data_IF_018616326375
#
_entry.id   IF_018616326375
#
_cell.length_a   1.000
_cell.length_b   1.000
_cell.length_c   1.000
_cell.angle_alpha   90.00
_cell.angle_beta   90.00
_cell.angle_gamma   90.00
#
_symmetry.space_group_name_H-M   'P 1'
#
loop_
_entity.id
_entity.type
_entity.pdbx_description
1 polymer ?
#
# COMPACT_ATOMS: atom_id res chain seq x y z
N UNK A 1 40.02 -6.70 6.27
CA UNK A 1 39.45 -5.17 6.01
C UNK A 1 39.05 -5.18 4.58
N UNK A 2 39.22 -6.21 4.00
CA UNK A 2 38.40 -6.17 2.52
C UNK A 2 37.11 -5.99 2.44
N UNK A 3 36.59 -7.05 4.03
CA UNK A 3 35.06 -7.07 3.47
C UNK A 3 34.32 -6.14 3.90
N UNK A 4 34.74 -4.57 4.70
CA UNK A 4 33.85 -3.35 4.97
C UNK A 4 33.71 -2.94 3.68
N UNK A 5 35.18 -2.90 2.92
CA UNK A 5 35.26 -2.41 1.87
C UNK A 5 34.31 -2.42 0.78
N UNK A 6 34.09 -3.96 0.46
CA UNK A 6 32.65 -4.56 -0.18
C UNK A 6 31.50 -4.24 0.21
N UNK A 7 31.09 -4.50 1.26
CA UNK A 7 29.97 -3.46 1.81
C UNK A 7 29.50 -2.33 1.76
N UNK A 8 30.41 -1.52 1.87
CA UNK A 8 30.38 -0.02 1.90
C UNK A 8 29.72 0.84 0.66
N UNK A 9 30.95 -0.74 -0.66
CA UNK A 9 30.43 -0.76 -2.16
C UNK A 9 28.93 -0.83 -2.24
N UNK A 10 28.79 -1.94 -2.11
CA UNK A 10 27.39 -2.68 -2.19
C UNK A 10 26.16 -1.83 -1.74
N UNK A 11 26.68 -1.22 -0.19
CA UNK A 11 25.32 0.11 0.05
C UNK A 11 25.24 1.38 -0.71
N UNK A 12 26.15 1.60 -0.88
CA UNK A 12 26.40 2.21 -2.02
C UNK A 12 25.47 2.20 -3.72
N UNK A 13 26.01 1.53 -4.32
CA UNK A 13 25.18 0.62 -5.18
C UNK A 13 23.43 0.82 -4.45
N UNK A 14 23.43 -0.34 -3.58
CA UNK A 14 21.80 -0.12 -3.35
C UNK A 14 21.35 1.43 -3.48
N UNK A 15 21.77 2.27 -2.79
CA UNK A 15 21.64 3.48 -2.36
C UNK A 15 21.13 4.50 -3.76
N UNK A 16 22.32 4.27 -4.57
CA UNK A 16 22.35 5.11 -5.87
C UNK A 16 20.76 4.12 -7.03
N UNK A 17 20.89 2.80 -6.81
CA UNK A 17 19.71 2.32 -7.17
C UNK A 17 18.71 2.43 -6.75
N UNK A 18 17.97 2.50 -5.39
CA UNK A 18 16.67 3.69 -4.84
C UNK A 18 16.62 5.07 -5.63
N UNK A 19 17.34 5.49 -5.43
CA UNK A 19 17.76 7.00 -5.79
C UNK A 19 17.53 7.05 -7.20
N UNK A 20 17.45 6.06 -8.23
CA UNK A 20 17.58 6.44 -9.50
C UNK A 20 16.74 4.68 -10.52
N UNK A 21 16.27 4.62 -9.78
CA UNK A 21 15.21 3.01 -9.82
C UNK A 21 14.96 2.79 -11.41
N UNK A 22 14.90 4.12 -12.37
CA UNK A 22 14.68 3.82 -14.30
C UNK A 22 15.55 3.16 -14.63
N UNK A 23 17.26 3.43 -14.21
CA UNK A 23 18.47 3.46 -15.09
C UNK A 23 18.64 1.68 -15.17
N UNK A 24 17.41 0.80 -13.96
CA UNK A 24 17.66 -0.45 -13.97
C UNK A 24 16.44 -1.11 -14.50
N UNK A 25 15.77 -0.24 -14.98
CA UNK A 25 13.92 -0.89 -15.76
C UNK A 25 14.47 -2.13 -16.33
N UNK A 26 15.17 -2.06 -17.05
CA UNK A 26 15.61 -3.68 -17.94
C UNK A 26 15.96 -5.06 -17.26
N UNK A 27 16.01 -4.55 -15.88
CA UNK A 27 16.55 -5.97 -14.97
C UNK A 27 15.40 -5.63 -13.74
N UNK A 28 14.15 -5.16 -14.13
CA UNK A 28 13.23 -4.69 -12.97
C UNK A 28 13.05 -6.49 -12.38
N UNK A 29 12.47 -7.17 -12.67
CA UNK A 29 12.17 -8.78 -12.33
C UNK A 29 13.29 -8.92 -11.51
N UNK A 30 14.62 -9.71 -11.71
CA UNK A 30 15.28 -9.95 -11.07
C UNK A 30 16.10 -9.39 -9.45
N UNK A 31 15.48 -7.57 -10.09
CA UNK A 31 15.92 -6.57 -8.79
C UNK A 31 15.01 -7.20 -7.84
N UNK A 32 13.36 -6.94 -8.03
CA UNK A 32 12.42 -7.18 -7.40
C UNK A 32 12.67 -9.02 -6.82
N UNK A 33 13.32 -9.92 -7.66
CA UNK A 33 13.40 -11.25 -6.83
C UNK A 33 14.72 -11.06 -6.13
N UNK A 34 15.87 -10.47 -6.12
CA UNK A 34 16.70 -10.56 -5.39
C UNK A 34 16.26 -9.82 -4.16
N UNK A 35 15.79 -8.43 -4.06
CA UNK A 35 14.71 -7.79 -2.98
C UNK A 35 14.42 -8.63 -2.23
N UNK A 36 13.73 -9.02 -2.52
CA UNK A 36 12.79 -10.34 -1.89
C UNK A 36 13.18 -11.46 -1.43
N UNK A 37 14.11 -12.30 -1.74
CA UNK A 37 14.87 -12.85 -0.94
C UNK A 37 15.90 -12.40 -0.35
N UNK A 38 16.21 -10.90 -0.18
CA UNK A 38 16.82 -10.71 0.96
C UNK A 38 16.25 -9.99 1.89
N UNK A 39 15.06 -9.43 1.36
CA UNK A 39 13.79 -9.37 2.61
C UNK A 39 13.50 -10.58 3.49
N UNK A 40 13.53 -11.41 2.95
CA UNK A 40 13.03 -12.61 3.76
C UNK A 40 14.46 -13.20 4.59
N UNK A 41 15.32 -13.24 3.98
CA UNK A 41 17.48 -13.62 4.98
C UNK A 41 17.07 -12.45 6.22
N UNK A 42 16.93 -11.24 6.06
CA UNK A 42 17.14 -10.50 7.03
C UNK A 42 16.19 -10.19 7.94
N UNK A 43 14.68 -11.00 7.62
CA UNK A 43 13.58 -11.10 8.73
C UNK A 43 14.24 -11.70 9.63
N UNK A 44 13.37 -10.85 10.87
CA UNK A 44 13.43 -12.00 12.38
C UNK A 44 12.30 -12.93 12.40
N UNK A 45 11.93 -13.80 12.90
CA UNK A 45 11.71 -14.82 13.44
C UNK A 45 9.92 -14.52 13.87
N UNK A 46 10.52 -12.92 14.58
CA UNK A 46 8.84 -12.78 15.22
C UNK A 46 8.19 -11.95 13.95
N UNK A 47 9.17 -11.02 13.03
CA UNK A 47 8.33 -10.46 12.03
C UNK A 47 7.73 -11.61 11.06
N UNK A 48 8.53 -12.63 10.37
CA UNK A 48 7.83 -13.68 10.05
C UNK A 48 6.54 -14.10 10.61
N UNK A 49 6.42 -14.80 11.82
CA UNK A 49 5.27 -15.20 12.26
C UNK A 49 4.03 -14.30 12.41
N UNK A 50 4.48 -12.62 12.60
CA UNK A 50 3.31 -11.98 12.50
C UNK A 50 3.11 -12.05 10.85
N UNK A 51 3.84 -11.65 9.61
CA UNK A 51 3.15 -12.30 9.08
C UNK A 51 2.83 -13.04 7.89
N UNK A 52 2.75 -14.40 8.91
CA UNK A 52 1.95 -15.17 8.92
C UNK A 52 0.61 -15.36 9.15
N UNK A 53 0.13 -15.16 10.46
CA UNK A 53 -1.06 -14.77 11.85
C UNK A 53 -1.62 -13.44 10.72
N UNK A 54 -1.31 -12.70 10.07
CA UNK A 54 -1.75 -11.85 9.37
C UNK A 54 -1.90 -11.96 8.16
N UNK A 55 -1.64 -13.07 7.99
CA UNK A 55 -1.48 -13.28 5.88
C UNK A 55 -2.85 -12.78 5.20
N UNK A 56 -4.00 -13.78 5.99
CA UNK A 56 -5.38 -13.83 5.66
C UNK A 56 -6.21 -12.34 5.76
N UNK A 57 -5.78 -11.32 6.48
CA UNK A 57 -5.91 -9.98 7.02
C UNK A 57 -6.58 -9.09 5.53
N UNK A 58 -5.43 -9.07 4.83
CA UNK A 58 -5.65 -8.17 3.38
C UNK A 58 -6.96 -8.76 2.72
N UNK A 59 -7.25 -10.15 2.47
CA UNK A 59 -8.24 -10.72 1.86
C UNK A 59 -9.43 -10.06 2.62
N UNK A 60 -9.62 -10.64 4.06
CA UNK A 60 -11.03 -10.14 4.68
C UNK A 60 -11.06 -8.95 4.34
N UNK A 61 -10.00 -8.07 4.79
CA UNK A 61 -10.62 -6.61 4.55
C UNK A 61 -11.31 -6.28 3.71
N UNK A 62 -10.25 -6.60 2.11
CA UNK A 62 -10.98 -6.39 0.76
C UNK A 62 -12.60 -6.98 0.57
N UNK A 63 -12.56 -8.14 1.14
CA UNK A 63 -13.96 -9.15 1.41
C UNK A 63 -15.06 -7.95 1.81
N UNK A 64 -14.99 -7.40 2.81
CA UNK A 64 -15.70 -6.40 3.50
C UNK A 64 -16.09 -5.18 3.17
N UNK A 65 -15.11 -4.92 2.72
CA UNK A 65 -15.43 -3.57 1.45
C UNK A 65 -15.96 -3.91 0.39
N UNK A 66 -15.75 -5.15 -0.17
CA UNK A 66 -16.81 -5.33 -1.20
C UNK A 66 -18.25 -5.73 -0.67
N UNK A 67 -18.77 -6.17 0.35
CA UNK A 67 -19.78 -6.69 1.06
C UNK A 67 -20.24 -5.45 1.21
N UNK A 68 -19.88 -4.15 2.19
CA UNK A 68 -20.43 -2.78 2.04
C UNK A 68 -20.01 -1.88 1.42
N UNK A 69 -19.51 -2.51 -0.38
CA UNK A 69 -19.87 -1.64 -1.44
C UNK A 69 -18.58 -0.41 -0.81
N UNK A 70 -17.71 -0.10 -0.09
CA UNK A 70 -16.61 0.95 0.26
C UNK A 70 -16.28 1.19 -1.08
N UNK A 71 -15.43 0.36 -1.77
CA UNK A 71 -14.53 0.96 -2.87
C UNK A 71 -15.44 1.51 -3.63
N UNK A 72 -16.96 0.67 -4.03
CA UNK A 72 -17.69 1.26 -5.18
C UNK A 72 -18.05 2.79 -4.73
N UNK A 73 -18.31 2.85 -3.47
CA UNK A 73 -18.83 4.58 -2.62
C UNK A 73 -17.76 5.22 -3.25
N UNK A 74 -16.58 5.43 -2.61
CA UNK A 74 -15.12 5.86 -3.07
C UNK A 74 -14.86 6.40 -4.48
N UNK A 75 -15.26 5.18 -5.33
CA UNK A 75 -14.83 5.33 -7.06
C UNK A 75 -15.96 6.08 -7.65
N UNK A 76 -17.15 5.98 -6.79
CA UNK A 76 -18.21 7.14 -7.39
C UNK A 76 -18.68 8.24 -7.10
N UNK A 77 -18.12 8.64 -5.69
CA UNK A 77 -17.73 9.59 -5.22
C UNK A 77 -16.83 10.59 -6.31
N UNK A 78 -15.22 9.62 -6.04
CA UNK A 78 -14.38 10.26 -7.00
C UNK A 78 -14.80 10.74 -8.35
N UNK A 79 -15.39 10.20 -8.98
CA UNK A 79 -15.84 10.23 -10.84
C UNK A 79 -17.07 11.45 -10.64
N UNK A 80 -17.60 11.34 -9.49
CA UNK A 80 -18.81 12.61 -9.27
C UNK A 80 -17.77 13.85 -9.44
N UNK A 81 -16.61 14.34 -8.78
CA UNK A 81 -16.02 15.25 -8.30
C UNK A 81 -15.38 15.64 -7.23
N UNK A 82 -16.11 15.01 -6.56
CA UNK A 82 -15.58 14.30 -4.82
C UNK A 82 -14.51 13.53 -4.37
N UNK A 83 -13.56 13.53 -4.83
CA UNK A 83 -12.45 12.46 -4.59
C UNK A 83 -12.08 12.36 -3.01
N UNK A 84 -12.45 13.42 -1.97
CA UNK A 84 -12.37 12.98 -0.69
C UNK A 84 -14.01 13.01 -0.22
N UNK A 85 -13.96 11.45 0.37
CA UNK A 85 -15.32 10.88 1.42
C UNK A 85 -15.23 10.82 2.48
N UNK A 86 -16.51 11.63 3.61
CA UNK A 86 -16.48 12.14 4.91
C UNK A 86 -16.48 10.61 4.95
N UNK A 87 -16.11 9.79 6.32
CA UNK A 87 -16.07 8.85 6.87
C UNK A 87 -17.33 8.59 8.08
N UNK A 88 -17.96 9.97 8.11
CA UNK A 88 -19.34 9.30 8.73
C UNK A 88 -20.24 9.40 7.89
N UNK A 89 -20.49 10.03 6.71
CA UNK A 89 -21.35 10.11 5.55
C UNK A 89 -21.10 8.57 4.66
N UNK A 90 -19.65 8.04 5.09
CA UNK A 90 -19.47 6.69 4.65
C UNK A 90 -19.72 5.31 5.56
N UNK A 91 -19.79 5.63 6.60
CA UNK A 91 -20.25 4.98 7.55
C UNK A 91 -22.07 4.59 7.33
N UNK A 92 -22.36 5.73 7.37
CA UNK A 92 -24.20 6.12 7.12
C UNK A 92 -24.15 4.94 6.02
N UNK A 93 -24.06 5.10 4.52
CA UNK A 93 -23.88 4.37 3.27
C UNK A 93 -23.68 3.13 3.18
N UNK A 94 -22.70 2.32 3.99
CA UNK A 94 -22.40 1.36 4.14
C UNK A 94 -22.93 0.44 5.59
N UNK A 95 -23.56 1.18 6.31
CA UNK A 95 -23.98 0.42 7.53
C UNK A 95 -23.09 0.04 8.74
N UNK A 96 -21.93 0.22 8.45
CA UNK A 96 -20.89 -0.09 9.29
C UNK A 96 -21.18 0.71 10.35
N UNK A 97 -20.83 0.39 11.74
CA UNK A 97 -20.37 1.42 12.77
C UNK A 97 -19.18 2.04 12.67
N UNK A 98 -18.77 3.43 12.85
CA UNK A 98 -18.39 4.49 12.98
C UNK A 98 -16.97 3.46 13.23
N UNK A 99 -16.31 3.14 14.34
CA UNK A 99 -14.83 2.27 15.13
C UNK A 99 -14.80 1.28 13.97
N UNK A 100 -15.67 0.27 13.55
CA UNK A 100 -15.50 -1.05 12.31
C UNK A 100 -15.42 -0.12 11.50
N UNK A 101 -15.25 0.86 10.84
CA UNK A 101 -15.43 1.70 9.50
C UNK A 101 -13.58 1.93 9.27
N UNK A 102 -13.56 3.19 10.85
CA UNK A 102 -12.43 3.52 11.04
C UNK A 102 -11.04 2.30 11.14
N UNK A 103 -10.79 1.12 11.90
CA UNK A 103 -9.79 0.25 11.97
C UNK A 103 -10.01 -0.28 10.45
N UNK A 104 -11.43 -0.70 9.79
CA UNK A 104 -10.88 -1.08 8.50
C UNK A 104 -9.81 -0.34 7.26
N UNK A 105 -10.50 1.00 7.60
CA UNK A 105 -10.16 2.20 6.81
C UNK A 105 -8.34 2.38 6.94
N UNK A 106 -7.93 2.53 8.24
CA UNK A 106 -6.56 2.39 8.54
C UNK A 106 -5.71 1.10 8.09
N UNK A 107 -6.25 -0.29 8.28
CA UNK A 107 -5.92 -1.27 7.91
C UNK A 107 -5.82 -1.44 6.30
N UNK A 108 -6.53 -0.71 5.30
CA UNK A 108 -6.31 -0.58 4.06
C UNK A 108 -6.00 0.27 3.90
N UNK A 109 -5.62 1.80 3.95
CA UNK A 109 -4.82 2.97 3.87
C UNK A 109 -3.09 2.50 3.79
N UNK A 110 -3.12 1.51 5.17
CA UNK A 110 -1.40 1.17 4.90
C UNK A 110 -0.82 0.13 4.09
N UNK A 111 -2.22 -0.56 2.85
CA UNK A 111 -1.69 -1.20 1.85
C UNK A 111 -1.75 -0.06 0.79
N UNK A 112 -1.45 -0.58 -0.41
CA UNK A 112 -1.71 0.32 -2.05
C UNK A 112 -3.15 0.33 -2.49
N UNK A 113 -3.80 -0.07 -1.79
CA UNK A 113 -5.77 0.10 -2.43
C UNK A 113 -5.99 1.27 -2.12
N UNK A 114 -5.81 2.08 -1.10
CA UNK A 114 -6.30 3.34 -0.83
C UNK A 114 -5.33 4.11 0.07
N UNK A 115 -5.43 5.66 -0.31
CA UNK A 115 -4.60 6.88 0.39
C UNK A 115 -4.93 7.98 1.41
N UNK A 116 -5.17 7.64 2.53
CA UNK A 116 -5.33 8.68 3.66
C UNK A 116 -5.03 9.96 3.08
N UNK A 117 -5.94 11.09 2.53
CA UNK A 117 -5.67 12.68 2.77
C UNK A 117 -5.20 12.91 3.99
N UNK A 118 -6.88 13.14 4.80
CA UNK A 118 -6.45 13.54 6.04
C UNK A 118 -6.87 12.40 7.33
N UNK A 119 -7.21 12.98 8.43
CA UNK A 119 -7.82 12.23 9.79
C UNK A 119 -9.19 11.73 9.09
N UNK A 120 -10.05 12.68 8.23
CA UNK A 120 -11.38 12.59 8.05
C UNK A 120 -11.74 12.03 6.37
N UNK A 121 -10.88 12.09 5.86
CA UNK A 121 -10.73 12.00 4.28
C UNK A 121 -9.72 10.88 3.74
N UNK A 122 -10.46 10.10 2.89
CA UNK A 122 -9.78 8.86 1.86
C UNK A 122 -10.32 8.94 0.40
N UNK A 123 -8.68 9.04 0.16
CA UNK A 123 -8.71 8.66 -1.48
C UNK A 123 -8.88 7.59 -1.93
N UNK A 124 -9.22 7.14 -3.37
CA UNK A 124 -9.12 5.48 -4.14
C UNK A 124 -7.64 5.71 -5.22
N UNK A 125 -6.96 5.24 -5.05
CA UNK A 125 -5.70 5.33 -5.33
C UNK A 125 -5.72 4.62 -6.80
N UNK A 126 -6.63 3.81 -7.36
CA UNK A 126 -6.70 3.38 -8.85
C UNK A 126 -7.89 4.13 -9.49
N UNK A 127 -8.36 5.63 -9.22
CA UNK A 127 -8.40 6.85 -9.87
C UNK A 127 -7.28 7.95 -10.00
N UNK A 128 -6.33 7.96 -9.16
CA UNK A 128 -4.95 8.74 -9.55
C UNK A 128 -4.03 8.33 -10.33
N UNK A 129 -3.90 6.76 -10.43
CA UNK A 129 -3.23 6.03 -11.52
C UNK A 129 -4.26 5.90 -13.28
N UNK A 130 -5.27 6.31 -13.18
CA UNK A 130 -6.46 6.44 -14.60
C UNK A 130 -6.29 7.78 -14.84
N UNK A 131 -5.72 9.33 -14.00
CA UNK A 131 -6.38 10.18 -14.11
C UNK A 131 -4.85 10.75 -14.63
N UNK A 132 -3.60 10.84 -14.41
CA UNK A 132 -2.52 11.09 -15.65
C UNK A 132 -2.34 11.58 -16.79
N UNK A 133 -2.93 12.70 -16.79
CA UNK A 133 -2.76 13.74 -17.79
C UNK A 133 -1.12 13.71 -17.55
N UNK A 134 -0.39 13.42 -18.35
CA UNK A 134 0.64 13.73 -18.58
C UNK A 134 1.04 15.69 -18.94
N UNK A 135 2.17 16.22 -18.47
CA UNK A 135 2.51 17.42 -18.14
C UNK A 135 2.74 18.33 -19.76
#
# INVERSE_FOLDING_TARGET
MASATISNTLIGQLKAAVENPELYSSHEEEIVSLAYRAAVELRSPFDFFQDIAHAALPIVAIYVCQQHRILYILEENATNGNPATNTAALAHQTGLSPPTLETLLEYIVAKPFVERMSDDYIMDQLVKSRTHIPP
#
